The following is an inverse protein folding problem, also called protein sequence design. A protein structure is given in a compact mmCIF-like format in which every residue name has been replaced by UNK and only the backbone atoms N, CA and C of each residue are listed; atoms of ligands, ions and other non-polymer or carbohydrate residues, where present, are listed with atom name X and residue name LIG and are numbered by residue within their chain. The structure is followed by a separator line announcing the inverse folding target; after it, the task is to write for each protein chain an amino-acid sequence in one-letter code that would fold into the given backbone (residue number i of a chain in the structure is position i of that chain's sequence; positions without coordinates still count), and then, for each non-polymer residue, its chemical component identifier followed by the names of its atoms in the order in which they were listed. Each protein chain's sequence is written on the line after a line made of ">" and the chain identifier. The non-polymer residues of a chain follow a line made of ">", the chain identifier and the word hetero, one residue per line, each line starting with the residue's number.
data_IF_148131873699
#
_entry.id   IF_148131873699
#
_cell.length_a   1.000
_cell.length_b   1.000
_cell.length_c   1.000
_cell.angle_alpha   90.00
_cell.angle_beta   90.00
_cell.angle_gamma   90.00
#
_symmetry.space_group_name_H-M   'P 1'
#
loop_
_entity.id
_entity.type
_entity.pdbx_description
1 polymer ?
#
# COMPACT_ATOMS: atom_id res chain seq x y z
N UNK A 1 2.33 36.43 14.89
CA UNK A 1 2.16 34.89 14.94
C UNK A 1 1.59 34.12 13.93
N UNK A 2 2.25 32.78 13.75
CA UNK A 2 1.51 31.95 12.74
C UNK A 2 0.87 30.97 13.39
N UNK A 3 -0.16 30.45 12.36
CA UNK A 3 -0.97 29.15 12.97
C UNK A 3 -1.31 28.62 11.91
N UNK A 4 -0.56 27.12 11.58
CA UNK A 4 -0.53 26.05 11.51
C UNK A 4 -1.95 24.67 11.45
N UNK A 5 -3.14 25.00 10.92
CA UNK A 5 -4.19 24.04 11.47
C UNK A 5 -4.41 23.24 10.43
N UNK A 6 -4.55 21.64 10.86
CA UNK A 6 -5.08 20.64 10.23
C UNK A 6 -4.00 19.71 9.87
N UNK A 7 -3.30 19.78 10.93
CA UNK A 7 -1.86 19.08 10.84
C UNK A 7 -1.90 17.43 11.17
N UNK A 8 -3.08 16.34 9.87
CA UNK A 8 -2.99 15.37 10.04
C UNK A 8 -2.60 14.37 9.29
N UNK A 9 -2.31 13.07 8.94
CA UNK A 9 -2.19 12.25 8.32
C UNK A 9 -2.93 12.77 7.13
N UNK A 10 -2.83 12.85 5.87
CA UNK A 10 -3.67 12.89 5.04
C UNK A 10 -4.08 14.03 4.61
N UNK A 11 -4.61 14.99 5.29
CA UNK A 11 -4.05 16.37 5.10
C UNK A 11 -2.90 17.04 4.81
N UNK A 12 -2.21 16.84 5.30
CA UNK A 12 -0.73 17.35 5.22
C UNK A 12 0.31 16.05 5.96
N UNK A 13 1.00 15.54 5.34
CA UNK A 13 1.01 15.50 3.70
C UNK A 13 -0.56 15.11 2.90
N UNK A 14 -1.01 15.89 2.14
CA UNK A 14 -2.39 15.70 1.23
C UNK A 14 -2.52 14.38 0.77
N UNK A 15 -3.44 13.63 0.54
CA UNK A 15 -3.63 11.87 0.19
C UNK A 15 -2.84 11.45 -1.15
N UNK A 16 -2.61 12.37 -2.19
CA UNK A 16 -2.15 12.46 -3.43
C UNK A 16 -0.77 12.10 -3.47
N UNK A 17 -0.52 11.88 -1.99
CA UNK A 17 1.35 11.98 -2.32
C UNK A 17 1.99 10.82 -1.45
N UNK A 18 0.60 9.28 -0.89
CA UNK A 18 0.88 8.91 -0.60
C UNK A 18 1.37 7.26 -1.49
N UNK A 19 2.02 7.52 -2.19
CA UNK A 19 2.51 6.28 -2.70
C UNK A 19 3.98 6.19 -3.29
N UNK A 20 4.63 4.95 -3.51
CA UNK A 20 6.25 4.97 -3.64
C UNK A 20 6.84 5.17 -5.06
N UNK A 21 6.52 6.23 -5.67
CA UNK A 21 7.21 6.48 -6.98
C UNK A 21 7.86 7.97 -6.97
N UNK A 22 8.80 7.81 -7.67
CA UNK A 22 9.06 9.06 -8.12
C UNK A 22 8.91 10.30 -7.22
N UNK A 23 7.64 10.73 -7.57
CA UNK A 23 6.77 11.66 -7.86
C UNK A 23 6.05 12.47 -6.50
N UNK A 24 5.40 11.13 -5.96
CA UNK A 24 5.11 11.09 -4.57
C UNK A 24 6.01 11.41 -3.54
N UNK A 25 7.40 10.99 -3.59
CA UNK A 25 8.78 11.49 -2.36
C UNK A 25 8.68 13.09 -2.90
N UNK A 26 8.87 13.38 -4.00
CA UNK A 26 8.95 14.63 -4.05
C UNK A 26 8.11 15.99 -3.90
N UNK A 27 6.69 15.35 -4.48
CA UNK A 27 5.85 16.10 -2.99
C UNK A 27 5.49 16.03 -1.90
N UNK A 28 5.80 14.44 -1.72
CA UNK A 28 6.05 15.21 0.14
C UNK A 28 6.72 15.58 0.62
N UNK A 29 8.67 15.93 -0.11
CA UNK A 29 9.42 16.97 0.05
C UNK A 29 9.19 18.03 -0.30
N UNK A 30 8.46 18.46 -1.04
CA UNK A 30 8.30 19.63 -1.05
C UNK A 30 6.85 20.15 -0.14
N UNK A 31 5.92 19.25 -0.04
CA UNK A 31 4.88 19.92 1.36
C UNK A 31 5.85 19.67 2.60
N UNK A 32 7.12 19.23 3.21
CA UNK A 32 7.73 19.20 3.93
C UNK A 32 8.21 20.44 3.95
N UNK A 33 9.02 21.05 2.93
CA UNK A 33 9.78 22.47 2.62
C UNK A 33 8.74 23.40 2.91
N UNK A 34 7.42 23.66 2.62
CA UNK A 34 6.54 24.38 3.01
C UNK A 34 5.80 24.44 4.32
N UNK A 35 5.57 23.23 4.89
CA UNK A 35 5.65 23.32 6.16
C UNK A 35 6.89 23.40 7.26
N UNK A 36 8.08 24.01 6.92
CA UNK A 36 9.54 23.88 7.50
C UNK A 36 9.62 25.60 7.15
N UNK A 37 9.40 26.18 6.31
CA UNK A 37 9.25 27.78 6.13
C UNK A 37 8.00 28.45 6.65
N UNK A 38 6.51 27.42 6.96
CA UNK A 38 5.53 28.02 8.18
C UNK A 38 6.61 27.99 9.40
N UNK A 39 7.28 27.27 9.85
CA UNK A 39 7.71 27.42 10.57
C UNK A 39 8.65 28.48 10.76
N UNK A 40 9.44 28.43 10.36
CA UNK A 40 10.54 29.58 10.06
C UNK A 40 10.21 30.90 9.96
N UNK A 41 8.63 30.45 9.32
CA UNK A 41 8.77 32.48 9.47
C UNK A 41 7.78 32.74 10.64
N UNK A 42 7.49 32.03 11.35
CA UNK A 42 6.73 32.00 12.99
C UNK A 42 8.46 32.69 14.14
N UNK A 43 8.68 34.42 13.96
CA UNK A 43 10.01 34.83 14.91
C UNK A 43 9.47 34.84 16.26
N UNK A 44 8.43 34.65 16.67
CA UNK A 44 7.70 34.66 17.85
C UNK A 44 6.62 33.73 18.64
N UNK A 45 6.07 33.27 17.68
CA UNK A 45 4.57 32.84 17.96
C UNK A 45 4.22 31.93 17.03
N UNK A 46 4.49 30.86 17.81
CA UNK A 46 3.45 29.31 16.32
C UNK A 46 2.52 28.76 17.29
N UNK A 47 1.25 28.86 16.49
CA UNK A 47 0.06 27.91 16.87
C UNK A 47 0.02 26.75 15.87
N UNK A 48 -0.09 25.30 16.59
CA UNK A 48 -0.53 24.18 15.68
C UNK A 48 -1.50 23.86 16.12
N UNK A 49 -2.33 22.94 15.11
CA UNK A 49 -3.67 22.09 15.70
C UNK A 49 -3.74 21.08 14.85
N UNK A 50 -4.59 19.93 15.37
CA UNK A 50 -4.83 18.94 14.74
C UNK A 50 -6.34 18.59 15.39
N UNK A 51 -7.01 17.49 14.34
CA UNK A 51 -7.99 16.86 14.99
C UNK A 51 -7.49 15.49 15.19
N UNK A 52 -8.17 14.73 15.85
CA UNK A 52 -7.97 13.58 16.54
C UNK A 52 -9.64 12.59 15.74
N UNK A 53 -10.28 13.16 15.54
CA UNK A 53 -11.68 12.61 15.05
C UNK A 53 -12.24 13.81 13.90
N UNK A 54 -13.05 13.23 12.71
CA UNK A 54 -13.98 14.20 11.89
C UNK A 54 -15.39 14.93 12.89
N UNK A 55 -15.74 13.60 13.66
CA UNK A 55 -16.63 14.13 14.39
C UNK A 55 -16.49 14.46 15.37
N UNK A 56 -17.21 15.41 16.62
CA UNK A 56 -17.48 15.16 17.56
C UNK A 56 -17.98 13.73 18.65
N UNK A 57 -17.30 13.79 19.29
CA UNK A 57 -17.35 12.28 20.26
C UNK A 57 -17.03 11.06 19.42
N UNK A 58 -16.80 10.59 17.99
CA UNK A 58 -16.54 9.95 16.63
C UNK A 58 -15.16 9.61 17.61
N UNK A 59 -14.76 7.94 16.92
CA UNK A 59 -13.45 7.15 16.97
C UNK A 59 -12.31 8.04 16.94
N UNK A 60 -11.30 7.76 17.32
CA UNK A 60 -10.26 8.80 17.30
C UNK A 60 -9.07 8.05 16.47
N UNK A 61 -9.47 8.13 15.23
CA UNK A 61 -8.30 7.25 13.92
C UNK A 61 -7.76 8.32 13.70
N UNK A 62 -7.47 9.45 13.67
CA UNK A 62 -6.90 10.36 12.96
C UNK A 62 -5.43 10.45 13.76
N UNK A 63 -4.47 10.21 12.89
CA UNK A 63 -3.03 10.54 12.93
C UNK A 63 -2.54 11.99 12.84
N UNK A 64 -1.74 12.27 13.93
CA UNK A 64 -1.36 13.71 13.62
C UNK A 64 -0.27 13.55 12.32
N UNK A 65 0.38 14.65 11.42
CA UNK A 65 1.17 14.77 10.58
C UNK A 65 2.57 14.53 10.63
N UNK A 66 3.27 13.50 10.29
CA UNK A 66 4.51 12.97 10.62
C UNK A 66 5.24 13.97 10.26
N UNK A 67 5.17 15.04 10.24
CA UNK A 67 6.20 16.50 9.92
C UNK A 67 5.93 17.21 10.98
N UNK A 68 5.32 16.62 12.04
CA UNK A 68 5.14 16.98 14.14
C UNK A 68 6.04 15.74 14.48
N UNK A 69 6.90 15.09 14.01
CA UNK A 69 7.73 14.21 14.74
C UNK A 69 8.95 15.27 14.78
N UNK A 70 9.33 14.93 16.33
CA UNK A 70 10.64 15.67 16.96
C UNK A 70 10.48 17.20 16.60
N UNK A 71 9.70 18.00 16.70
CA UNK A 71 9.16 19.49 17.04
C UNK A 71 9.38 19.58 18.09
N UNK A 72 8.17 18.88 18.96
CA UNK A 72 8.13 19.23 20.61
C UNK A 72 8.98 18.33 21.20
N UNK A 73 9.28 18.88 22.64
CA UNK A 73 9.93 18.38 23.70
C UNK A 73 9.99 16.93 23.85
N UNK A 74 10.18 16.21 24.19
CA UNK A 74 10.10 14.23 24.78
C UNK A 74 8.51 14.67 25.24
N UNK A 75 8.94 15.20 26.64
CA UNK A 75 7.70 15.39 27.86
C UNK A 75 7.07 16.42 27.70
N UNK A 76 6.97 17.08 25.86
CA UNK A 76 5.11 17.60 25.71
C UNK A 76 4.40 16.25 25.59
N UNK A 77 2.76 16.46 26.31
CA UNK A 77 1.89 15.88 25.96
C UNK A 77 1.34 15.64 24.76
N UNK A 78 1.63 16.46 23.99
CA UNK A 78 1.53 16.49 22.20
C UNK A 78 2.80 15.98 21.67
N UNK A 79 4.04 15.86 22.03
CA UNK A 79 4.72 14.74 21.92
C UNK A 79 4.54 13.62 21.55
N UNK A 80 3.80 12.74 22.58
CA UNK A 80 3.36 11.30 22.56
C UNK A 80 2.92 10.98 21.43
N UNK A 81 3.09 10.34 20.28
CA UNK A 81 2.38 9.57 19.25
C UNK A 81 1.10 9.14 20.06
N UNK A 82 0.23 10.02 19.20
CA UNK A 82 -1.06 9.78 20.18
C UNK A 82 -1.58 7.97 20.53
N UNK A 83 -1.57 7.17 21.88
CA UNK A 83 -1.04 6.23 21.96
C UNK A 83 -2.85 5.97 21.69
N UNK A 84 -3.22 5.80 20.60
CA UNK A 84 -4.76 4.98 20.63
C UNK A 84 -4.83 4.39 22.30
N UNK A 85 -5.66 5.01 22.80
CA UNK A 85 -5.97 4.33 23.98
C UNK A 85 -6.41 3.01 23.98
N UNK A 86 -5.22 2.35 24.04
CA UNK A 86 -5.46 0.82 24.75
C UNK A 86 -5.57 0.85 25.84
N UNK A 87 -6.97 0.81 26.27
CA UNK A 87 -7.62 0.66 27.96
C UNK A 87 -6.48 -0.31 28.50
N UNK A 88 -5.75 0.02 29.70
CA UNK A 88 -4.96 -0.85 30.52
C UNK A 88 -5.83 -2.24 30.95
N UNK A 89 -5.72 -3.07 29.92
CA UNK A 89 -6.15 -4.35 30.05
C UNK A 89 -5.30 -5.59 30.06
N UNK A 90 -5.17 -6.28 30.93
CA UNK A 90 -3.94 -7.29 30.50
C UNK A 90 -4.48 -8.28 29.32
N UNK A 91 -4.94 -7.87 28.08
CA UNK A 91 -5.71 -8.70 27.47
C UNK A 91 -4.02 -9.47 26.22
N UNK A 92 -3.89 -10.42 25.87
CA UNK A 92 -2.67 -10.92 25.36
C UNK A 92 -3.01 -10.01 23.80
N UNK A 93 -2.03 -8.92 23.58
CA UNK A 93 -1.68 -8.47 22.40
C UNK A 93 -2.21 -9.69 21.52
N UNK A 94 -3.13 -9.41 20.61
CA UNK A 94 -3.14 -10.35 19.22
C UNK A 94 -2.07 -9.54 18.50
N UNK A 95 -0.68 -10.45 19.05
CA UNK A 95 0.48 -10.17 18.07
C UNK A 95 0.24 -9.58 16.85
N UNK A 96 -0.04 -8.93 16.17
CA UNK A 96 0.29 -8.73 14.58
C UNK A 96 1.12 -9.50 14.39
N UNK A 97 0.30 -10.78 13.70
CA UNK A 97 1.30 -11.52 13.17
C UNK A 97 2.27 -11.31 12.22
N UNK A 98 4.09 -10.78 12.14
CA UNK A 98 4.09 -10.09 11.40
C UNK A 98 4.61 -10.61 10.26
N UNK A 99 4.13 -10.73 9.37
CA UNK A 99 4.06 -11.52 8.00
C UNK A 99 5.25 -11.57 7.41
N UNK A 100 5.52 -13.23 7.86
CA UNK A 100 6.64 -14.38 7.83
C UNK A 100 7.03 -14.41 6.25
N UNK A 101 8.51 -14.32 6.06
CA UNK A 101 8.52 -15.21 5.34
C UNK A 101 8.52 -16.95 4.60
N UNK A 102 7.97 -17.03 3.67
CA UNK A 102 7.51 -18.49 3.33
C UNK A 102 8.73 -19.30 3.20
N UNK A 103 9.73 -18.80 3.09
CA UNK A 103 11.07 -19.76 3.16
C UNK A 103 11.73 -19.93 4.62
N UNK A 104 11.83 -19.07 5.21
CA UNK A 104 12.66 -19.49 6.40
C UNK A 104 11.72 -19.12 7.54
N UNK A 105 10.22 -18.38 7.83
CA UNK A 105 9.70 -18.05 9.09
C UNK A 105 10.29 -16.33 9.80
N UNK A 106 11.27 -15.94 9.01
CA UNK A 106 11.57 -14.71 9.46
C UNK A 106 10.79 -13.64 9.11
N UNK A 107 10.91 -12.80 9.75
CA UNK A 107 9.42 -11.32 10.07
C UNK A 107 10.51 -11.03 8.82
N UNK A 108 9.49 -10.18 8.19
CA UNK A 108 9.59 -9.47 6.96
C UNK A 108 9.63 -8.15 7.32
N UNK A 109 10.73 -7.10 7.01
CA UNK A 109 10.79 -6.19 7.51
C UNK A 109 10.98 -5.56 5.92
N UNK A 110 9.84 -4.08 5.81
CA UNK A 110 10.27 -3.54 4.99
C UNK A 110 9.17 -3.50 3.49
N UNK A 111 8.08 -2.92 2.41
CA UNK A 111 7.14 -3.01 2.04
C UNK A 111 7.22 -4.11 0.35
N UNK A 112 8.88 -4.69 0.20
CA UNK A 112 9.02 -5.36 -0.97
C UNK A 112 8.95 -6.60 -0.44
N UNK A 113 10.07 -6.79 0.80
CA UNK A 113 9.97 -8.42 1.18
C UNK A 113 8.09 -8.52 1.74
N UNK A 114 7.21 -7.95 2.50
CA UNK A 114 6.16 -7.90 2.66
C UNK A 114 5.62 -8.71 1.28
N UNK A 115 5.52 -7.54 0.23
CA UNK A 115 4.63 -7.57 -1.21
C UNK A 115 5.32 -9.15 -1.72
N UNK A 116 6.61 -9.75 -1.67
CA UNK A 116 6.94 -10.77 -2.22
C UNK A 116 6.74 -12.27 -1.18
N UNK A 117 6.43 -11.62 -0.11
CA UNK A 117 6.41 -12.78 1.07
C UNK A 117 7.87 -13.49 1.05
N UNK A 118 8.60 -12.89 0.88
CA UNK A 118 10.06 -13.41 1.49
C UNK A 118 11.22 -12.43 1.59
N UNK A 119 12.56 -12.97 2.31
CA UNK A 119 13.38 -12.20 2.48
C UNK A 119 14.57 -12.21 1.49
N UNK A 120 15.24 -10.95 1.76
CA UNK A 120 16.63 -10.86 0.51
C UNK A 120 17.00 -12.14 0.75
N UNK A 121 17.26 -12.91 1.91
CA UNK A 121 18.40 -14.26 1.21
C UNK A 121 17.45 -15.67 1.53
N UNK A 122 16.54 -15.39 1.42
CA UNK A 122 15.64 -16.66 0.69
C UNK A 122 15.31 -16.78 -1.08
N UNK A 123 16.01 -18.19 -1.65
CA UNK A 123 15.99 -18.19 -3.22
C UNK A 123 14.48 -17.54 -3.63
N UNK A 124 14.93 -17.33 -4.93
CA UNK A 124 13.39 -17.06 -5.36
C UNK A 124 13.69 -17.96 -6.47
N UNK A 125 12.74 -18.60 -6.86
CA UNK A 125 12.16 -19.72 -7.10
C UNK A 125 11.20 -18.91 -8.34
N UNK A 126 11.48 -17.98 -8.98
CA UNK A 126 10.50 -17.23 -9.94
C UNK A 126 10.45 -18.05 -11.28
N UNK A 127 9.15 -18.26 -12.03
CA UNK A 127 9.20 -18.96 -13.41
C UNK A 127 9.19 -17.38 -14.16
N UNK A 128 10.45 -17.18 -14.94
CA UNK A 128 10.70 -16.57 -16.10
C UNK A 128 9.53 -15.94 -17.25
N UNK A 129 8.66 -17.33 -17.34
CA UNK A 129 7.63 -17.90 -18.76
C UNK A 129 6.67 -17.30 -17.83
N UNK A 130 6.42 -18.06 -17.10
CA UNK A 130 4.83 -17.57 -16.04
C UNK A 130 4.70 -15.71 -15.99
N UNK A 131 5.90 -15.23 -15.24
CA UNK A 131 5.72 -14.05 -15.53
C UNK A 131 5.98 -13.14 -16.32
N UNK A 132 6.80 -13.04 -17.72
CA UNK A 132 6.44 -13.13 -18.92
C UNK A 132 4.91 -12.77 -19.23
N UNK A 133 4.31 -14.11 -19.24
CA UNK A 133 3.10 -14.34 -19.72
C UNK A 133 1.73 -13.21 -19.40
N UNK A 134 2.09 -13.03 -17.48
CA UNK A 134 1.18 -12.49 -16.81
C UNK A 134 1.50 -11.07 -16.67
N UNK A 135 3.15 -10.49 -17.46
CA UNK A 135 3.54 -9.24 -17.92
C UNK A 135 2.98 -8.57 -19.35
N UNK A 136 2.52 -9.42 -20.25
CA UNK A 136 1.41 -9.35 -21.16
C UNK A 136 0.78 -9.61 -21.44
N UNK A 137 -0.47 -9.85 -20.02
CA UNK A 137 -1.51 -10.08 -20.28
C UNK A 137 -2.10 -8.52 -19.30
N UNK A 138 -1.35 -8.61 -18.29
CA UNK A 138 -1.29 -7.20 -17.78
C UNK A 138 -1.36 -6.04 -18.43
N UNK A 139 -0.44 -6.32 -19.88
CA UNK A 139 -0.67 -4.85 -20.30
C UNK A 139 -1.63 -4.63 -21.69
N UNK A 140 -2.00 -5.79 -22.24
CA UNK A 140 -3.45 -6.38 -22.78
C UNK A 140 -4.83 -5.63 -22.16
N UNK A 141 -4.76 -6.19 -20.91
CA UNK A 141 -5.07 -6.20 -19.95
C UNK A 141 -6.01 -4.31 -19.31
N UNK A 142 -4.50 -3.67 -19.19
CA UNK A 142 -4.50 -2.34 -18.94
C UNK A 142 -4.65 -1.15 -20.17
N UNK A 143 -4.68 -2.09 -21.40
CA UNK A 143 -4.94 -1.06 -22.31
C UNK A 143 -6.52 -0.93 -22.38
N UNK A 144 -7.11 -2.35 -22.60
CA UNK A 144 -8.46 -2.63 -22.53
C UNK A 144 -9.34 -1.45 -21.60
N UNK A 145 -8.52 -1.51 -20.61
CA UNK A 145 -9.55 -0.86 -19.60
C UNK A 145 -8.99 0.68 -19.01
N UNK A 146 -7.98 1.20 -20.13
CA UNK A 146 -7.71 2.43 -20.32
C UNK A 146 -6.72 2.93 -19.09
N UNK A 147 -6.30 2.21 -18.30
CA UNK A 147 -5.69 2.41 -16.91
C UNK A 147 -4.39 2.42 -17.33
N UNK A 148 -3.22 2.93 -16.41
CA UNK A 148 -2.15 2.43 -16.02
C UNK A 148 -1.67 1.13 -16.05
N UNK A 149 -0.65 0.07 -16.34
CA UNK A 149 -0.56 -0.97 -15.82
C UNK A 149 -0.13 -1.66 -14.73
N UNK A 150 0.15 -0.77 -13.74
CA UNK A 150 0.33 -0.72 -12.25
C UNK A 150 -0.93 -0.82 -11.58
N UNK A 151 -2.14 -0.51 -12.20
CA UNK A 151 -3.29 -0.35 -11.61
C UNK A 151 -3.89 -1.86 -11.72
N UNK A 152 -3.91 -2.18 -12.51
CA UNK A 152 -4.32 -4.05 -12.47
C UNK A 152 -3.35 -4.75 -11.17
N UNK A 153 -2.42 -4.65 -11.75
CA UNK A 153 -1.43 -5.54 -10.75
C UNK A 153 0.62 -4.47 -10.55
N UNK A 154 0.63 -4.46 -9.50
CA UNK A 154 2.23 -4.18 -9.30
C UNK A 154 2.72 -5.32 -10.06
N UNK A 155 4.50 -5.07 -10.41
CA UNK A 155 5.44 -5.97 -10.53
C UNK A 155 5.86 -6.78 -9.47
N UNK A 156 6.07 -6.80 -8.23
CA UNK A 156 5.83 -7.33 -6.84
C UNK A 156 4.93 -8.51 -7.24
N UNK A 157 3.37 -7.92 -7.32
CA UNK A 157 2.45 -8.76 -6.99
C UNK A 157 2.85 -9.89 -8.31
N UNK A 158 2.97 -10.13 -9.72
CA UNK A 158 3.27 -10.83 -10.74
C UNK A 158 4.50 -11.50 -10.61
N UNK A 159 5.48 -10.83 -9.65
CA UNK A 159 6.38 -12.13 -9.57
C UNK A 159 6.38 -12.75 -8.09
N UNK A 160 5.22 -12.13 -7.32
CA UNK A 160 4.72 -13.25 -6.33
C UNK A 160 4.11 -14.10 -6.83
N UNK A 161 3.17 -14.25 -7.48
CA UNK A 161 2.27 -14.99 -8.54
C UNK A 161 3.44 -16.10 -9.37
N UNK A 162 4.30 -15.38 -9.94
CA UNK A 162 4.67 -16.57 -10.54
C UNK A 162 6.06 -17.32 -10.13
N UNK A 163 6.30 -16.96 -8.66
CA UNK A 163 7.14 -17.56 -7.48
C UNK A 163 5.77 -18.74 -7.01
N UNK A 164 4.95 -18.08 -6.56
CA UNK A 164 3.66 -19.25 -5.93
C UNK A 164 2.99 -20.17 -6.75
N UNK A 165 2.79 -19.40 -7.61
CA UNK A 165 1.70 -20.26 -8.96
C UNK A 165 0.80 -20.91 -8.16
N UNK A 166 0.05 -19.74 -7.56
CA UNK A 166 -0.99 -20.25 -7.00
C UNK A 166 -2.52 -21.02 -7.61
N UNK A 167 -2.98 -22.02 -7.55
CA UNK A 167 -3.81 -23.20 -7.97
C UNK A 167 -4.77 -23.17 -8.00
N UNK A 168 -5.22 -22.04 -6.32
CA UNK A 168 -7.02 -21.58 -6.69
C UNK A 168 -6.99 -20.33 -5.77
N UNK A 169 -8.58 -19.74 -6.13
CA UNK A 169 -8.58 -18.16 -5.03
C UNK A 169 -8.13 -17.98 -4.13
N UNK A 170 -8.39 -18.93 -3.51
CA UNK A 170 -7.62 -19.20 -1.83
C UNK A 170 -5.83 -18.47 -1.50
N UNK A 171 -5.40 -19.31 -2.83
CA UNK A 171 -3.79 -18.99 -2.80
C UNK A 171 -3.56 -17.44 -3.68
N UNK A 172 -4.38 -17.37 -3.86
CA UNK A 172 -4.18 -15.94 -4.85
C UNK A 172 -4.90 -14.54 -4.04
N UNK A 173 -5.51 -14.66 -2.72
CA UNK A 173 -5.89 -14.11 -2.18
C UNK A 173 -5.06 -13.96 -1.19
N UNK A 174 -4.09 -14.83 -0.47
CA UNK A 174 -2.61 -15.30 0.55
C UNK A 174 -1.24 -13.97 0.00
N UNK A 175 -1.76 -13.78 -1.29
CA UNK A 175 -0.92 -13.08 -2.21
C UNK A 175 -0.94 -11.48 -1.59
N UNK A 176 0.23 -11.24 -1.07
CA UNK A 176 0.08 -9.42 -0.71
C UNK A 176 -0.37 -8.48 -1.69
N UNK A 177 -1.46 -7.33 -1.59
CA UNK A 177 -2.01 -7.16 -3.32
C UNK A 177 -3.15 -7.80 -3.83
N UNK A 178 -3.32 -8.57 -3.54
CA UNK A 178 -5.04 -9.05 -4.02
C UNK A 178 -6.34 -9.06 -3.02
N UNK A 179 -6.57 -8.45 -2.97
CA UNK A 179 -8.08 -8.06 -2.71
C UNK A 179 -9.16 -8.87 -3.30
N UNK A 180 -10.52 -8.88 -2.53
CA UNK A 180 -11.13 -9.45 -2.85
C UNK A 180 -12.01 -8.59 -4.44
N UNK A 181 -12.12 -7.79 -4.69
CA UNK A 181 -12.50 -6.87 -5.70
C UNK A 181 -11.49 -7.00 -6.96
N UNK A 182 -10.48 -7.58 -6.91
CA UNK A 182 -9.24 -7.78 -7.46
C UNK A 182 -9.46 -8.97 -8.34
N UNK A 183 -9.66 -10.04 -7.10
CA UNK A 183 -10.20 -11.65 -7.30
C UNK A 183 -11.27 -11.99 -8.47
N UNK A 184 -12.50 -11.01 -7.99
CA UNK A 184 -13.74 -11.32 -8.48
C UNK A 184 -13.51 -10.64 -9.98
N UNK A 185 -12.52 -10.13 -10.34
CA UNK A 185 -12.25 -8.99 -11.94
C UNK A 185 -11.21 -9.19 -12.20
N UNK A 186 -10.19 -10.45 -11.99
CA UNK A 186 -8.39 -10.89 -12.96
C UNK A 186 -8.69 -12.63 -12.10
N UNK A 187 -9.25 -13.15 -11.39
CA UNK A 187 -8.64 -13.99 -10.43
C UNK A 187 -9.03 -15.54 -11.73
N UNK A 188 -9.90 -15.15 -12.20
CA UNK A 188 -10.09 -16.42 -13.14
C UNK A 188 -9.46 -16.37 -14.10
N UNK A 189 -8.49 -15.11 -15.09
CA UNK A 189 -7.44 -15.33 -15.85
C UNK A 189 -6.41 -15.15 -15.35
N UNK A 190 -6.19 -14.63 -14.41
CA UNK A 190 -4.77 -15.17 -13.78
C UNK A 190 -4.92 -16.53 -13.06
N UNK A 191 -5.63 -17.25 -12.71
CA UNK A 191 -5.54 -18.59 -12.50
C UNK A 191 -5.53 -19.61 -13.24
N UNK A 192 -6.12 -18.89 -15.09
CA UNK A 192 -5.68 -19.62 -16.23
C UNK A 192 -4.39 -19.32 -16.80
N UNK A 193 -3.73 -18.82 -16.73
CA UNK A 193 -2.58 -18.50 -17.00
C UNK A 193 -1.52 -19.09 -16.45
N UNK A 194 -1.50 -19.13 -14.88
CA UNK A 194 -0.81 -19.89 -14.03
C UNK A 194 -0.93 -21.85 -14.70
N UNK A 195 -2.14 -21.91 -14.72
CA UNK A 195 -1.95 -23.72 -15.36
C UNK A 195 -2.09 -23.26 -16.83
N UNK A 196 -1.40 -22.53 -17.34
CA UNK A 196 -0.46 -22.72 -18.67
C UNK A 196 -1.87 -22.58 -19.95
N UNK A 197 -2.99 -22.26 -19.27
CA UNK A 197 -3.60 -21.73 -20.77
C UNK A 197 -3.13 -20.52 -21.42
N UNK A 198 -2.73 -20.39 -22.93
CA UNK A 198 -2.60 -19.43 -23.15
C UNK A 198 -3.95 -18.10 -23.19
N UNK A 199 -3.77 -16.99 -22.86
CA UNK A 199 -5.16 -16.04 -23.03
C UNK A 199 -5.83 -16.30 -24.00
N UNK A 200 -6.99 -16.66 -24.30
CA UNK A 200 -7.84 -16.85 -25.25
C UNK A 200 -8.61 -15.30 -25.73
N UNK A 201 -8.02 -15.08 -26.99
CA UNK A 201 -8.81 -13.55 -27.75
C UNK A 201 -10.22 -14.29 -27.71
N UNK A 202 -10.83 -13.90 -26.55
CA UNK A 202 -12.28 -13.83 -27.24
C UNK A 202 -12.83 -12.39 -28.03
N UNK A 203 -12.15 -12.73 -28.95
CA UNK A 203 -12.88 -11.85 -30.14
C UNK A 203 -14.40 -13.21 -30.77
N UNK A 204 -15.12 -13.64 -30.48
CA UNK A 204 -16.04 -14.81 -31.28
C UNK A 204 -17.18 -13.76 -31.65
N UNK A 205 -17.34 -13.34 -32.97
CA UNK A 205 -18.29 -12.75 -33.64
C UNK A 205 -18.71 -14.34 -33.82
N UNK A 206 -20.37 -14.36 -34.07
CA UNK A 206 -21.00 -15.31 -34.56
C UNK A 206 -20.97 -14.92 -35.83
N UNK A 207 -21.11 -15.54 -36.83
CA UNK A 207 -21.48 -15.97 -38.36
C UNK A 207 -22.72 -16.49 -38.05
N UNK A 208 -23.73 -15.10 -38.30
CA UNK A 208 -25.34 -15.41 -39.26
C UNK A 208 -25.25 -15.85 -40.07
N UNK A 209 -25.38 -17.01 -40.61
CA UNK A 209 -25.45 -17.76 -42.15
C UNK A 209 -26.61 -16.87 -42.58
N UNK A 210 -26.47 -17.34 -43.95
CA UNK A 210 -27.34 -17.55 -45.17
C UNK A 210 -26.87 -18.36 -46.30
#
# INVERSE_FOLDING_TARGET
>A
AVFLVGLVEGTLPIQHAIGDTPADHAAIEEERRLFYVGITRAREHLWLSWALSRAEGGKRYRRRSRFLNGLMPEDHPAALPGRAQGVSGNTPSRQSVKPGCRGCGGALIGTTAIKLGRCSGCPSTVDEELLARLLAWRGARAKQLKVPPYVVFTDATLTAIAEQRPADDAALVSISGIGATKLTRFGADVLALVHGAQSSDHGEVPRSGS
#
